data_IF_717118037204
#
_entry.id   IF_717118037204
#
_cell.length_a   1.000
_cell.length_b   1.000
_cell.length_c   1.000
_cell.angle_alpha   90.00
_cell.angle_beta   90.00
_cell.angle_gamma   90.00
#
_symmetry.space_group_name_H-M   'P 1'
#
loop_
_entity.id
_entity.type
_entity.pdbx_description
1 polymer ?
#
# COMPACT_ATOMS: atom_id res chain seq x y z
N UNK A 1 -21.58 21.95 -12.12
CA UNK A 1 -19.77 22.19 -12.31
C UNK A 1 -19.34 21.15 -13.15
N UNK A 2 -18.99 21.52 -13.79
CA UNK A 2 -18.11 20.67 -15.04
C UNK A 2 -16.92 21.65 -15.12
N UNK A 3 -15.45 20.54 -15.00
CA UNK A 3 -14.30 21.12 -15.38
C UNK A 3 -13.42 20.44 -14.44
N UNK A 4 -12.31 19.43 -15.70
CA UNK A 4 -11.60 19.40 -15.33
C UNK A 4 -11.04 17.85 -14.70
N UNK A 5 -11.19 16.47 -15.54
CA UNK A 5 -10.37 15.60 -15.27
C UNK A 5 -10.03 15.03 -16.29
N UNK A 6 -10.45 15.62 -17.73
CA UNK A 6 -9.72 14.73 -19.33
C UNK A 6 -8.27 15.98 -19.62
N UNK A 7 -7.60 15.96 -19.29
CA UNK A 7 -6.29 16.10 -20.18
C UNK A 7 -5.16 15.75 -19.09
N UNK A 8 -4.72 14.52 -19.16
CA UNK A 8 -3.50 14.05 -18.74
C UNK A 8 -3.05 12.78 -18.72
N UNK A 9 -3.88 11.67 -19.97
CA UNK A 9 -4.03 10.60 -20.54
C UNK A 9 -3.17 10.68 -21.85
N UNK A 10 -1.92 11.27 -21.87
CA UNK A 10 -1.02 11.51 -23.13
C UNK A 10 0.40 11.42 -22.90
N UNK A 11 0.58 9.80 -22.47
CA UNK A 11 1.69 9.21 -22.86
C UNK A 11 1.49 7.87 -21.96
N UNK A 12 0.39 7.26 -22.87
CA UNK A 12 0.72 5.90 -22.98
C UNK A 12 1.66 5.34 -23.69
N UNK A 13 2.82 4.71 -23.59
CA UNK A 13 3.48 3.85 -24.30
C UNK A 13 2.67 2.77 -25.68
N UNK A 14 2.64 3.27 -26.69
CA UNK A 14 2.16 2.25 -27.48
C UNK A 14 2.25 0.73 -27.87
N UNK A 15 3.86 0.31 -27.46
CA UNK A 15 4.69 -0.23 -26.36
C UNK A 15 4.67 -0.97 -25.29
N UNK A 16 4.00 -0.30 -24.23
CA UNK A 16 3.75 -1.17 -23.05
C UNK A 16 2.35 -2.11 -22.80
N UNK A 17 2.73 -3.21 -22.47
CA UNK A 17 1.52 -3.66 -22.14
C UNK A 17 0.70 -3.35 -20.97
N UNK A 18 -0.79 -3.53 -21.11
CA UNK A 18 -1.33 -3.13 -20.43
C UNK A 18 -1.53 -4.31 -18.96
N UNK A 19 -2.13 -3.85 -17.95
CA UNK A 19 -1.81 -4.83 -16.52
C UNK A 19 -3.73 -5.31 -16.28
N UNK A 20 -3.67 -6.24 -16.89
CA UNK A 20 -5.13 -7.42 -16.46
C UNK A 20 -5.31 -7.60 -14.86
N UNK A 21 -6.59 -7.42 -14.56
CA UNK A 21 -7.14 -8.28 -13.00
C UNK A 21 -6.14 -9.33 -12.24
N UNK A 22 -5.95 -10.06 -13.82
CA UNK A 22 -5.80 -11.57 -12.89
C UNK A 22 -4.14 -11.25 -12.70
N UNK A 23 -3.24 -10.58 -13.30
CA UNK A 23 -1.94 -10.63 -13.34
C UNK A 23 -1.75 -9.46 -11.96
N UNK A 24 -2.74 -8.37 -11.90
CA UNK A 24 -2.59 -7.21 -10.87
C UNK A 24 -2.58 -7.32 -9.34
N UNK A 25 -3.17 -8.57 -8.83
CA UNK A 25 -3.02 -8.54 -7.39
C UNK A 25 -1.79 -9.14 -7.01
N UNK A 26 -0.78 -9.78 -8.05
CA UNK A 26 0.36 -10.89 -7.82
C UNK A 26 1.66 -9.62 -8.31
N UNK A 27 1.61 -8.88 -9.10
CA UNK A 27 2.56 -7.25 -9.49
C UNK A 27 2.42 -7.02 -7.93
N UNK A 28 1.06 -6.95 -7.96
CA UNK A 28 1.00 -5.64 -6.52
C UNK A 28 1.36 -6.25 -5.26
N UNK A 29 1.38 -7.46 -5.15
CA UNK A 29 2.43 -8.38 -4.06
C UNK A 29 3.77 -8.37 -4.22
N UNK A 30 4.04 -8.44 -5.30
CA UNK A 30 5.65 -8.00 -5.61
C UNK A 30 6.00 -7.08 -5.13
N UNK A 31 5.08 -5.59 -5.87
CA UNK A 31 5.74 -4.55 -5.59
C UNK A 31 5.72 -3.83 -4.38
N UNK A 32 4.95 -4.55 -2.93
CA UNK A 32 4.77 -3.88 -2.56
C UNK A 32 5.23 -4.55 -0.98
N UNK A 33 6.24 -5.95 -1.59
CA UNK A 33 7.34 -6.58 -1.16
C UNK A 33 8.56 -6.01 -1.18
N UNK A 34 8.53 -5.13 -1.67
CA UNK A 34 9.77 -4.66 -1.74
C UNK A 34 9.58 -3.37 -0.32
N UNK A 35 11.12 -3.46 0.68
CA UNK A 35 11.06 -2.46 1.34
C UNK A 35 11.10 -1.03 1.18
N UNK A 36 11.20 -1.08 0.12
CA UNK A 36 11.06 0.73 0.02
C UNK A 36 9.38 1.24 0.05
N UNK A 37 8.28 0.07 -0.55
CA UNK A 37 7.39 0.35 -0.14
C UNK A 37 6.40 -0.22 0.78
N UNK A 38 7.08 -0.86 1.87
CA UNK A 38 6.44 -1.56 3.25
C UNK A 38 5.88 -0.11 3.94
N UNK A 39 6.28 1.11 3.24
CA UNK A 39 5.03 2.32 4.38
C UNK A 39 4.04 2.16 3.23
N UNK A 40 3.98 2.26 2.26
CA UNK A 40 2.79 2.41 1.47
C UNK A 40 3.21 3.04 0.42
N UNK A 41 2.14 3.35 -0.72
CA UNK A 41 2.84 4.10 -2.32
C UNK A 41 1.54 4.66 -2.65
N UNK A 42 2.16 6.44 -3.24
CA UNK A 42 1.06 6.85 -3.15
C UNK A 42 0.88 6.28 -5.10
N UNK A 43 -0.61 6.49 -5.36
CA UNK A 43 -1.26 6.91 -6.41
C UNK A 43 -0.40 7.29 -7.75
N UNK A 44 -0.33 8.40 -7.13
CA UNK A 44 0.36 9.36 -8.11
C UNK A 44 1.85 8.59 -8.73
N UNK A 45 2.41 8.15 -7.87
CA UNK A 45 3.56 7.28 -8.12
C UNK A 45 3.59 5.93 -8.69
N UNK A 46 2.61 5.40 -8.46
CA UNK A 46 1.78 3.71 -8.43
C UNK A 46 2.34 3.74 -10.35
N UNK A 47 1.51 4.40 -11.20
CA UNK A 47 1.47 4.30 -12.33
C UNK A 47 2.97 4.39 -12.98
N UNK A 48 3.85 5.16 -12.42
CA UNK A 48 5.17 5.33 -12.31
C UNK A 48 6.48 3.95 -12.37
N UNK A 49 6.03 3.80 -11.02
CA UNK A 49 6.81 2.41 -10.60
C UNK A 49 6.30 1.43 -11.23
N UNK A 50 4.95 1.34 -11.89
CA UNK A 50 4.60 -0.15 -12.53
C UNK A 50 5.55 -0.41 -13.50
N UNK A 51 5.30 0.70 -14.68
CA UNK A 51 6.14 1.06 -15.65
C UNK A 51 7.78 1.13 -15.32
N UNK A 52 7.91 1.33 -14.16
CA UNK A 52 9.78 1.40 -13.82
C UNK A 52 9.75 -0.16 -13.65
N UNK A 53 9.05 -1.04 -13.30
CA UNK A 53 9.37 -2.18 -12.45
C UNK A 53 9.52 -2.96 -13.39
N UNK A 54 8.13 -3.35 -14.12
CA UNK A 54 7.28 -4.45 -15.12
C UNK A 54 7.18 -3.57 -16.15
N UNK A 55 7.53 -3.04 -16.64
CA UNK A 55 7.43 -2.12 -17.82
C UNK A 55 5.93 -2.42 -18.40
N UNK A 56 5.01 -2.49 -17.49
CA UNK A 56 3.20 -2.45 -18.25
C UNK A 56 2.86 -1.22 -17.41
N UNK A 57 1.59 -0.72 -17.83
CA UNK A 57 0.53 0.03 -17.89
C UNK A 57 0.02 -0.35 -16.94
N UNK A 58 -0.59 0.58 -15.89
CA UNK A 58 -1.66 0.37 -15.14
C UNK A 58 -2.52 1.50 -15.65
N UNK A 59 -3.76 0.73 -16.19
CA UNK A 59 -4.24 1.49 -17.00
C UNK A 59 -6.62 1.40 -16.33
N UNK A 60 -6.72 2.46 -15.60
CA UNK A 60 -7.96 2.20 -15.39
C UNK A 60 -9.19 2.24 -16.32
N UNK A 61 -8.62 2.62 -17.21
CA UNK A 61 -9.87 2.55 -18.60
C UNK A 61 -9.63 0.91 -19.02
N UNK A 62 -8.56 0.32 -19.13
CA UNK A 62 -8.47 -1.11 -19.13
C UNK A 62 -8.79 -2.18 -18.20
N UNK A 63 -8.78 -1.77 -16.86
CA UNK A 63 -9.02 -2.16 -15.41
C UNK A 63 -11.34 -2.02 -15.50
N UNK A 64 -11.82 -1.41 -16.35
CA UNK A 64 -12.79 -0.82 -16.36
C UNK A 64 -13.45 0.33 -15.29
N UNK A 65 -12.56 0.96 -14.58
CA UNK A 65 -12.76 2.58 -13.96
C UNK A 65 -12.61 3.60 -14.34
N UNK A 66 -13.31 4.57 -13.67
CA UNK A 66 -12.97 5.76 -14.32
C UNK A 66 -11.90 6.29 -13.58
N UNK A 67 -11.04 6.17 -12.64
CA UNK A 67 -9.69 6.07 -11.58
C UNK A 67 -9.40 5.39 -11.30
N UNK A 68 -7.98 5.80 -10.86
CA UNK A 68 -7.19 4.90 -9.85
C UNK A 68 -7.39 4.61 -8.85
N UNK A 69 -8.04 5.17 -8.02
CA UNK A 69 -8.41 5.24 -6.77
C UNK A 69 -9.85 4.35 -6.50
N UNK A 70 -10.53 4.15 -7.68
CA UNK A 70 -11.87 3.04 -7.31
C UNK A 70 -11.20 1.55 -7.69
N UNK A 71 -9.70 1.36 -9.19
CA UNK A 71 -9.53 0.17 -9.23
C UNK A 71 -8.79 -0.45 -7.66
N UNK A 72 -7.94 0.40 -6.78
CA UNK A 72 -7.79 0.12 -5.52
C UNK A 72 -8.89 -0.43 -4.33
N UNK A 73 -9.60 0.47 -4.29
CA UNK A 73 -11.10 0.17 -3.76
C UNK A 73 -11.88 -0.91 -3.92
N UNK A 74 -11.69 -1.69 -5.25
CA UNK A 74 -12.37 -2.91 -5.73
C UNK A 74 -11.82 -4.14 -4.42
N UNK A 75 -13.04 -4.81 -4.51
CA UNK A 75 -12.84 -5.81 -3.68
C UNK A 75 -12.08 -6.93 -4.26
N UNK A 76 -11.36 -7.18 -5.58
CA UNK A 76 -10.42 -7.68 -5.66
C UNK A 76 -9.36 -7.73 -5.21
N UNK A 77 -8.76 -6.25 -5.08
CA UNK A 77 -7.69 -6.14 -4.37
C UNK A 77 -7.57 -6.08 -2.08
N UNK A 78 -9.05 -6.18 -2.33
CA UNK A 78 -8.77 -5.88 -0.78
C UNK A 78 -8.18 -6.91 0.07
N UNK A 79 -7.91 -7.95 -0.50
CA UNK A 79 -6.68 -9.24 0.27
C UNK A 79 -5.54 -9.49 0.17
N UNK A 80 -5.07 -7.97 -1.02
CA UNK A 80 -3.77 -7.50 -1.24
C UNK A 80 -3.22 -6.34 -0.85
N UNK A 81 -4.12 -5.11 -1.17
CA UNK A 81 -3.50 -3.60 -0.30
C UNK A 81 -4.68 -3.14 0.22
N UNK A 82 -4.63 -2.23 0.88
CA UNK A 82 -5.45 -1.02 1.22
C UNK A 82 -5.18 0.26 0.82
N UNK A 83 -6.07 0.77 0.72
CA UNK A 83 -5.86 2.38 -0.02
C UNK A 83 -6.19 2.98 1.00
N UNK A 84 -5.28 3.97 1.65
CA UNK A 84 -5.54 5.09 2.94
C UNK A 84 -5.27 6.30 2.25
N UNK A 85 -6.21 7.67 3.24
CA UNK A 85 -6.11 8.61 2.27
C UNK A 85 -5.32 9.90 3.54
N UNK A 86 -4.30 10.08 3.25
CA UNK A 86 -3.58 10.94 4.08
C UNK A 86 -3.39 12.55 3.26
N UNK A 87 -4.83 13.37 3.99
CA UNK A 87 -4.94 14.61 3.58
C UNK A 87 -5.96 14.40 1.70
N UNK A 88 -5.25 15.11 1.31
CA UNK A 88 -5.98 15.19 -0.15
C UNK A 88 -4.84 14.30 -1.05
N UNK A 89 -4.28 12.67 -0.79
CA UNK A 89 -3.05 12.05 -1.25
C UNK A 89 -3.60 10.63 -0.83
N UNK A 90 -3.52 9.72 -1.69
CA UNK A 90 -4.60 8.86 -1.88
C UNK A 90 -2.99 7.58 -1.68
N UNK A 91 -2.47 6.92 -0.66
CA UNK A 91 -1.95 5.74 -0.80
C UNK A 91 -2.11 4.40 -0.40
N UNK A 92 -1.75 3.52 -1.41
CA UNK A 92 -1.71 2.25 -1.30
C UNK A 92 -0.79 1.23 -0.40
N UNK A 93 -1.13 0.35 0.71
CA UNK A 93 -0.61 -0.13 1.71
C UNK A 93 -0.91 -1.61 1.56
N UNK A 94 0.46 -2.70 1.80
CA UNK A 94 0.14 -3.93 1.61
C UNK A 94 -0.96 -4.44 2.84
N UNK A 95 -1.84 -4.74 2.87
CA UNK A 95 -2.48 -5.36 3.65
C UNK A 95 -1.72 -6.82 4.17
N UNK A 96 -1.10 -6.42 5.64
CA UNK A 96 -0.91 -7.28 6.63
C UNK A 96 -1.53 -8.51 6.84
N UNK A 97 -1.52 -9.33 6.24
CA UNK A 97 -2.47 -10.59 7.42
C UNK A 97 -1.74 -10.84 8.22
N UNK A 98 -0.90 -10.12 8.97
CA UNK A 98 -0.20 -10.71 10.22
C UNK A 98 -0.88 -8.47 11.09
N UNK A 99 -1.72 -9.02 11.06
CA UNK A 99 -2.16 -8.71 12.70
C UNK A 99 -1.86 -9.82 13.38
N UNK A 100 -0.91 -9.76 13.67
CA UNK A 100 -0.13 -10.13 14.66
C UNK A 100 -0.06 -9.07 15.87
N UNK A 101 -0.91 -8.60 16.65
CA UNK A 101 -1.02 -7.57 17.70
C UNK A 101 0.17 -7.67 18.24
N UNK A 102 1.10 -8.82 18.22
CA UNK A 102 2.32 -8.31 19.21
C UNK A 102 3.01 -7.29 18.97
N UNK A 103 3.23 -6.77 17.55
CA UNK A 103 4.42 -5.69 16.98
C UNK A 103 4.25 -4.37 17.60
N UNK A 104 2.79 -4.28 18.04
CA UNK A 104 2.71 -3.10 19.30
C UNK A 104 3.03 -3.24 20.46
N UNK A 105 3.73 -3.82 20.85
CA UNK A 105 3.98 -4.26 22.78
C UNK A 105 4.99 -2.80 23.27
N UNK A 106 4.16 -2.13 23.77
CA UNK A 106 4.67 -1.16 24.24
C UNK A 106 5.55 -1.86 25.57
N UNK A 107 6.13 -2.73 25.71
CA UNK A 107 7.26 -3.41 26.69
C UNK A 107 8.59 -2.83 26.04
N UNK A 108 9.15 -1.62 26.11
CA UNK A 108 10.34 -1.36 26.19
C UNK A 108 10.67 -1.00 27.80
N UNK A 109 10.00 -1.48 28.47
CA UNK A 109 10.33 -1.37 30.00
C UNK A 109 9.37 -3.04 30.50
N UNK A 110 10.74 -3.72 30.93
CA UNK A 110 11.52 -3.81 32.13
C UNK A 110 12.67 -4.80 32.09
N UNK A 111 13.69 -4.65 32.06
CA UNK A 111 15.44 -5.21 31.75
C UNK A 111 15.87 -4.49 33.45
N UNK A 112 15.46 -3.37 33.85
CA UNK A 112 16.00 -2.62 34.72
C UNK A 112 15.14 -2.30 36.25
N UNK A 113 13.89 -3.03 36.71
CA UNK A 113 12.86 -2.85 37.58
C UNK A 113 12.74 -4.07 38.50
N UNK A 114 12.94 -5.17 37.38
CA UNK A 114 12.18 -6.45 38.78
C UNK A 114 13.40 -6.90 39.74
N UNK A 115 14.12 -6.21 40.04
CA UNK A 115 15.30 -6.26 41.16
C UNK A 115 14.86 -5.07 42.69
N UNK A 116 14.09 -4.27 42.68
CA UNK A 116 13.60 -3.34 43.90
C UNK A 116 12.58 -3.85 45.04
N UNK A 117 11.82 -5.03 44.24
CA UNK A 117 10.13 -5.10 44.92
C UNK A 117 9.97 -6.43 45.39
N UNK A 118 11.41 -6.65 45.63
CA UNK A 118 11.07 -8.37 46.63
C UNK A 118 12.34 -7.58 47.88
N UNK A 119 12.06 -7.64 49.00
CA UNK A 119 12.36 -7.18 50.24
C UNK A 119 11.78 -6.77 51.26
N UNK A 120 10.84 -6.75 51.97
CA UNK A 120 10.18 -6.01 53.30
C UNK A 120 10.65 -7.35 54.11
N UNK A 121 11.41 -6.34 55.00
CA UNK A 121 11.46 -7.20 56.77
C UNK A 121 12.14 -6.48 57.35
N UNK A 122 11.71 -5.71 58.56
CA UNK A 122 12.73 -4.58 59.56
C UNK A 122 12.90 -5.74 60.82
N UNK A 123 14.08 -5.62 61.12
CA UNK A 123 14.55 -5.86 62.62
C UNK A 123 13.95 -5.22 63.87
#
# INVERSE_FOLDING_TARGET
VTGEAALKESMLDPNCPSTDWDELPELMRELLSAPEHKRGLALSAMKRVFKARFNKELLETVLGHPQLIHVFEDPRLEGVCQLDSLGHERFVKPVRRDADPSNDSPETWTRKQLKEARGAGPV
#
